data_IF_605586430522
#
_entry.id   IF_605586430522
#
_cell.length_a   1.000
_cell.length_b   1.000
_cell.length_c   1.000
_cell.angle_alpha   90.00
_cell.angle_beta   90.00
_cell.angle_gamma   90.00
#
_symmetry.space_group_name_H-M   'P 1'
#
loop_
_entity.id
_entity.type
_entity.pdbx_description
1 polymer ?
#
# COMPACT_ATOMS: atom_id res chain seq x y z
N UNK A 1 7.67 11.35 15.29
CA UNK A 1 7.08 11.18 13.99
C UNK A 1 7.82 9.76 13.63
N UNK A 2 7.10 8.78 13.29
CA UNK A 2 7.13 7.58 12.49
C UNK A 2 8.24 8.13 11.60
N UNK A 3 9.61 7.05 11.57
CA UNK A 3 9.88 7.27 9.56
C UNK A 3 8.97 6.74 8.98
N UNK A 4 9.48 7.70 7.82
CA UNK A 4 9.05 6.05 6.55
C UNK A 4 9.21 4.80 6.35
N UNK A 5 10.78 4.76 7.18
CA UNK A 5 10.87 3.42 7.23
C UNK A 5 10.22 2.47 8.12
N UNK A 6 9.84 3.02 9.17
CA UNK A 6 8.06 2.38 10.11
C UNK A 6 7.23 2.00 9.19
N UNK A 7 6.87 3.21 8.80
CA UNK A 7 5.68 3.06 8.36
C UNK A 7 5.57 1.86 7.32
N UNK A 8 6.91 1.60 6.10
CA UNK A 8 6.82 0.72 5.30
C UNK A 8 6.90 -0.48 6.15
N UNK A 9 7.74 -0.80 6.89
CA UNK A 9 7.80 -1.92 7.61
C UNK A 9 6.79 -2.60 8.26
N UNK A 10 5.83 -1.75 9.37
CA UNK A 10 4.33 -1.71 9.90
C UNK A 10 3.52 -2.61 8.66
N UNK A 11 3.97 -2.01 7.41
CA UNK A 11 2.69 -2.13 6.60
C UNK A 11 2.86 -3.64 5.87
N UNK A 12 4.13 -4.03 5.61
CA UNK A 12 4.56 -5.31 5.03
C UNK A 12 4.18 -6.40 6.38
N UNK A 13 4.33 -5.92 7.48
CA UNK A 13 4.13 -6.78 8.80
C UNK A 13 2.74 -7.40 8.77
N UNK A 14 1.89 -6.11 8.81
CA UNK A 14 0.54 -6.23 8.42
C UNK A 14 -0.38 -6.94 7.33
N UNK A 15 0.61 -6.68 5.87
CA UNK A 15 0.36 -7.25 4.80
C UNK A 15 0.36 -8.98 5.15
N UNK A 16 1.46 -9.69 5.46
CA UNK A 16 2.15 -10.72 6.14
C UNK A 16 0.64 -11.40 7.13
N UNK A 17 0.53 -9.93 8.35
CA UNK A 17 -0.40 -10.78 9.02
C UNK A 17 -1.92 -10.49 9.16
N UNK A 18 -2.48 -9.84 7.92
CA UNK A 18 -3.96 -9.59 7.64
C UNK A 18 -3.67 -10.58 6.14
N UNK A 19 -3.51 -11.77 6.04
CA UNK A 19 -3.72 -13.02 5.17
C UNK A 19 -5.24 -12.96 6.13
N UNK A 20 -6.45 -12.63 6.61
CA UNK A 20 -7.76 -13.10 6.71
C UNK A 20 -8.09 -11.90 6.06
N UNK A 21 -7.83 -10.81 5.27
CA UNK A 21 -8.67 -9.83 4.52
C UNK A 21 -8.43 -10.16 2.59
N UNK A 22 -7.22 -11.13 2.78
CA UNK A 22 -7.01 -11.44 1.43
C UNK A 22 -6.57 -13.14 0.73
N UNK A 23 -7.36 -13.61 -0.21
CA UNK A 23 -6.94 -15.00 -0.25
C UNK A 23 -5.60 -15.25 -1.54
N UNK A 24 -4.82 -15.72 -1.19
CA UNK A 24 -3.17 -15.86 -1.57
C UNK A 24 -3.41 -17.16 -2.60
N UNK A 25 -3.50 -17.27 -3.23
CA UNK A 25 -2.87 -18.64 -4.20
C UNK A 25 -1.74 -18.63 -4.96
N UNK A 26 -0.67 -19.22 -4.98
CA UNK A 26 0.68 -18.94 -5.46
C UNK A 26 1.48 -17.67 -5.12
N UNK A 27 0.98 -17.43 -6.46
CA UNK A 27 1.65 -15.28 -6.55
C UNK A 27 0.11 -14.58 -6.67
N UNK A 28 -0.99 -15.39 -6.79
CA UNK A 28 -2.03 -14.62 -7.21
C UNK A 28 -2.78 -14.13 -6.15
N UNK A 29 -3.30 -12.49 -5.69
CA UNK A 29 -4.30 -12.20 -4.85
C UNK A 29 -5.66 -11.72 -5.00
N UNK A 30 -6.35 -12.44 -4.52
CA UNK A 30 -7.81 -12.36 -4.44
C UNK A 30 -8.72 -11.49 -3.34
N UNK A 31 -8.66 -10.54 -3.77
CA UNK A 31 -9.56 -9.27 -2.61
C UNK A 31 -11.03 -9.86 -2.87
N UNK A 32 -11.61 -9.18 -1.53
CA UNK A 32 -12.91 -9.39 -1.20
C UNK A 32 -13.92 -8.55 -1.99
N UNK A 33 -15.15 -8.83 -2.58
CA UNK A 33 -16.00 -8.53 -3.66
C UNK A 33 -16.51 -6.83 -3.25
N UNK A 34 -15.92 -6.34 -1.93
CA UNK A 34 -16.35 -5.43 -1.82
C UNK A 34 -15.16 -4.67 -0.85
N UNK A 35 -14.34 -3.69 -1.58
CA UNK A 35 -13.26 -3.01 -1.38
C UNK A 35 -13.07 -1.78 -2.13
N UNK A 36 -12.68 -0.99 -1.30
CA UNK A 36 -12.12 0.49 -1.41
C UNK A 36 -10.39 0.11 -2.26
N UNK A 37 -10.58 0.48 -3.18
CA UNK A 37 -8.87 0.45 -3.88
C UNK A 37 -7.88 1.66 -4.36
N UNK A 38 -7.26 1.45 -3.66
CA UNK A 38 -5.95 2.89 -4.33
C UNK A 38 -5.06 2.02 -5.10
N UNK A 39 -4.88 2.63 -6.47
CA UNK A 39 -3.65 1.34 -7.64
C UNK A 39 -3.20 3.23 -7.62
N UNK A 40 -1.65 2.46 -7.72
CA UNK A 40 -0.11 3.51 -7.75
C UNK A 40 0.56 2.70 -8.61
N UNK A 41 0.63 3.68 -9.90
CA UNK A 41 1.28 3.09 -11.11
C UNK A 41 3.01 3.29 -10.66
N UNK A 42 3.22 3.17 -11.78
CA UNK A 42 4.94 3.49 -11.81
C UNK A 42 4.93 4.63 -11.08
N UNK A 43 6.23 4.56 -10.22
CA UNK A 43 6.73 5.58 -9.90
C UNK A 43 8.24 6.36 -10.21
N UNK A 44 9.22 5.16 -10.65
CA UNK A 44 10.28 5.23 -10.72
C UNK A 44 11.08 5.73 -10.07
N UNK A 45 11.29 5.56 -9.10
CA UNK A 45 11.96 6.37 -7.50
C UNK A 45 11.25 7.56 -6.97
N UNK A 46 10.20 7.95 -7.87
CA UNK A 46 9.85 9.32 -7.28
C UNK A 46 9.29 9.37 -6.00
N UNK A 47 9.93 9.05 -4.83
CA UNK A 47 9.22 9.44 -3.66
C UNK A 47 8.82 10.72 -3.58
N UNK A 48 8.94 12.05 -3.86
CA UNK A 48 8.55 12.99 -3.40
C UNK A 48 7.03 13.34 -4.17
N UNK A 49 6.80 12.48 -5.58
CA UNK A 49 5.47 12.28 -5.47
C UNK A 49 4.51 11.03 -4.83
N UNK A 50 5.01 9.97 -4.37
CA UNK A 50 4.42 9.34 -3.66
C UNK A 50 3.94 10.11 -2.40
N UNK A 51 4.87 10.79 -1.88
CA UNK A 51 4.97 11.57 -0.36
C UNK A 51 3.47 12.67 -0.47
N UNK A 52 3.55 13.26 -1.97
CA UNK A 52 2.45 13.88 -2.19
C UNK A 52 1.21 13.40 -2.79
N UNK A 53 1.49 12.11 -3.02
CA UNK A 53 0.01 11.61 -3.03
C UNK A 53 -0.66 10.99 -1.71
N UNK A 54 0.47 10.55 -1.08
CA UNK A 54 -0.03 9.99 0.45
C UNK A 54 -0.91 11.54 0.98
N UNK A 55 0.02 12.28 1.60
CA UNK A 55 -0.45 13.39 2.31
C UNK A 55 -1.36 14.10 1.73
N UNK A 56 -1.70 14.62 0.67
CA UNK A 56 -2.34 14.95 -0.13
C UNK A 56 -3.80 14.25 0.16
N UNK A 57 -4.02 13.17 -0.14
CA UNK A 57 -5.47 11.98 -0.09
C UNK A 57 -5.23 11.61 0.99
N UNK A 58 -5.17 12.44 2.09
CA UNK A 58 -4.55 11.34 3.73
C UNK A 58 -4.54 9.59 3.62
N UNK A 59 -4.09 9.49 2.39
CA UNK A 59 -4.40 7.89 2.33
C UNK A 59 -3.42 6.98 3.47
N UNK A 60 -3.10 7.59 4.17
CA UNK A 60 -2.00 7.53 5.56
C UNK A 60 -3.47 6.98 6.78
N UNK A 61 -4.04 7.83 6.98
CA UNK A 61 -4.77 7.56 7.67
C UNK A 61 -6.10 6.77 7.41
N UNK A 62 -6.36 6.29 6.00
CA UNK A 62 -7.32 5.61 5.50
C UNK A 62 -6.94 4.29 5.40
N UNK A 63 -5.32 3.94 5.52
CA UNK A 63 -4.92 2.96 5.15
C UNK A 63 -4.69 2.27 6.56
N UNK A 64 -4.29 2.90 7.67
CA UNK A 64 -4.46 2.70 8.94
C UNK A 64 -5.77 2.21 9.62
N UNK A 65 -6.56 3.49 8.82
CA UNK A 65 -8.30 2.62 9.42
C UNK A 65 -8.67 1.25 8.85
N UNK A 66 -8.04 0.68 7.68
CA UNK A 66 -8.44 -0.51 6.83
C UNK A 66 -9.53 -0.41 6.15
N UNK A 67 -9.81 1.28 5.49
CA UNK A 67 -11.28 1.70 4.64
C UNK A 67 -10.46 1.39 3.51
N UNK A 68 -9.05 1.39 2.97
CA UNK A 68 -9.13 1.48 1.29
C UNK A 68 -7.88 0.29 1.54
N UNK A 69 -7.48 -0.70 0.32
CA UNK A 69 -6.47 -1.36 0.05
C UNK A 69 -5.12 -0.65 -1.05
N UNK A 70 -4.19 -0.01 -0.47
CA UNK A 70 -2.68 0.55 -1.72
C UNK A 70 -2.20 -0.98 -2.52
N UNK A 71 -2.86 -0.72 -4.00
CA UNK A 71 -2.42 -1.93 -4.87
C UNK A 71 -0.81 -1.08 -5.10
N UNK A 72 0.22 -1.54 -5.06
CA UNK A 72 1.66 -1.06 -6.08
C UNK A 72 1.82 -1.94 -7.16
N UNK A 73 2.02 -0.97 -8.27
CA UNK A 73 2.12 -1.88 -9.58
C UNK A 73 3.11 -2.60 -10.05
N UNK A 74 4.44 -1.93 -9.33
CA UNK A 74 6.02 -1.90 -9.34
C UNK A 74 6.71 -0.15 -9.50
N UNK A 75 7.76 -1.07 -10.45
CA UNK A 75 9.08 -0.16 -10.37
C UNK A 75 8.82 1.10 -9.81
N UNK A 76 9.09 1.08 -8.42
CA UNK A 76 9.51 2.13 -7.06
C UNK A 76 11.00 2.30 -6.84
N UNK A 77 11.64 1.11 -7.72
CA UNK A 77 13.43 1.12 -7.89
C UNK A 77 13.81 0.83 -8.66
N UNK A 78 13.56 2.33 -9.36
CA UNK A 78 14.14 2.65 -11.04
C UNK A 78 15.28 4.11 -10.90
N UNK A 79 16.46 4.00 -10.89
CA UNK A 79 17.02 5.18 -11.66
C UNK A 79 18.57 4.44 -11.78
#
# INVERSE_FOLDING_TARGET
MRSLYEFIRSSIDGIRNQSSYFRITGKLVRLPKRMRMVIVGDLHGDLRSLKKILTQTRLERRLERGEVVLIALGDYIDR
#
